data_IF_951029651476
#
_entry.id   IF_951029651476
#
_cell.length_a   1.000
_cell.length_b   1.000
_cell.length_c   1.000
_cell.angle_alpha   90.00
_cell.angle_beta   90.00
_cell.angle_gamma   90.00
#
_symmetry.space_group_name_H-M   'P 1'
#
loop_
_entity.id
_entity.type
_entity.pdbx_description
1 polymer ?
#
# COMPACT_ATOMS: atom_id res chain seq x y z
N UNK A 1 63.32 35.47 -42.44
CA UNK A 1 62.61 33.96 -43.72
C UNK A 1 61.95 33.00 -43.46
N UNK A 2 60.87 32.73 -43.07
CA UNK A 2 60.17 31.38 -42.28
C UNK A 2 60.51 30.55 -43.30
N UNK A 3 61.49 29.53 -43.40
CA UNK A 3 60.98 28.47 -44.53
C UNK A 3 59.95 27.58 -44.15
N UNK A 4 59.26 27.24 -45.04
CA UNK A 4 58.32 26.31 -45.06
C UNK A 4 58.70 24.79 -44.63
N UNK A 5 58.66 24.32 -43.40
CA UNK A 5 59.14 23.00 -43.28
C UNK A 5 57.95 22.45 -44.46
N UNK A 6 58.45 21.59 -45.57
CA UNK A 6 57.68 20.58 -46.23
C UNK A 6 57.18 19.40 -45.46
N UNK A 7 55.79 18.85 -45.01
CA UNK A 7 55.54 18.16 -44.51
C UNK A 7 56.25 16.70 -45.08
N UNK A 8 56.77 15.92 -44.34
CA UNK A 8 57.85 14.69 -44.62
C UNK A 8 56.65 13.60 -45.93
N UNK A 9 56.20 13.18 -46.83
CA UNK A 9 55.26 12.39 -47.39
C UNK A 9 55.13 11.29 -46.16
N UNK A 10 55.78 10.82 -46.09
CA UNK A 10 55.44 10.10 -44.79
C UNK A 10 54.15 10.19 -44.04
N UNK A 11 54.45 11.67 -43.37
CA UNK A 11 53.67 11.98 -42.72
C UNK A 11 52.38 12.55 -43.11
N UNK A 12 52.30 12.95 -43.74
CA UNK A 12 50.78 12.97 -44.46
C UNK A 12 50.21 12.04 -44.95
N UNK A 13 50.70 10.44 -45.38
CA UNK A 13 49.85 9.66 -45.36
C UNK A 13 50.02 9.08 -44.50
N UNK A 14 50.51 8.74 -43.43
CA UNK A 14 50.41 8.55 -41.47
C UNK A 14 48.68 9.12 -41.50
N UNK A 15 48.99 10.48 -41.61
CA UNK A 15 47.40 11.10 -41.44
C UNK A 15 45.96 10.88 -41.53
N UNK A 16 46.31 10.48 -43.10
CA UNK A 16 45.38 10.19 -44.22
C UNK A 16 45.02 8.87 -43.50
N UNK A 17 46.09 7.73 -43.48
CA UNK A 17 45.74 6.54 -42.83
C UNK A 17 45.07 6.93 -41.70
N UNK A 18 45.62 7.49 -40.41
CA UNK A 18 44.71 7.84 -39.03
C UNK A 18 43.55 8.53 -39.14
N UNK A 19 43.42 9.51 -40.09
CA UNK A 19 41.84 10.20 -40.39
C UNK A 19 40.90 8.99 -40.88
N UNK A 20 41.30 8.23 -41.86
CA UNK A 20 40.64 7.59 -42.50
C UNK A 20 39.99 6.12 -41.83
N UNK A 21 41.57 5.34 -40.79
CA UNK A 21 40.80 4.28 -39.60
C UNK A 21 39.86 5.40 -38.71
N UNK A 22 39.99 6.50 -38.61
CA UNK A 22 39.58 7.34 -37.28
C UNK A 22 37.79 7.23 -38.00
N UNK A 23 37.55 7.49 -39.37
CA UNK A 23 36.13 7.94 -39.73
C UNK A 23 35.91 6.40 -39.91
N UNK A 24 36.36 5.40 -40.57
CA UNK A 24 36.06 4.41 -40.63
C UNK A 24 35.57 3.47 -39.31
N UNK A 25 36.46 3.82 -37.94
CA UNK A 25 35.95 3.49 -36.68
C UNK A 25 34.63 4.32 -36.17
N UNK A 26 34.67 5.45 -36.54
CA UNK A 26 33.17 6.13 -35.99
C UNK A 26 32.28 5.58 -37.15
N UNK A 27 32.07 5.05 -38.02
CA UNK A 27 31.35 4.76 -38.96
C UNK A 27 30.78 3.58 -38.34
N UNK A 28 31.73 2.57 -38.56
CA UNK A 28 31.87 1.26 -37.48
C UNK A 28 30.65 1.09 -36.24
N UNK A 29 31.13 2.35 -35.21
CA UNK A 29 30.86 1.91 -34.20
C UNK A 29 29.43 2.74 -34.04
N UNK A 30 29.18 3.89 -35.23
CA UNK A 30 27.58 4.51 -35.22
C UNK A 30 26.46 3.48 -35.58
N UNK A 31 27.19 2.04 -36.49
CA UNK A 31 25.89 1.38 -37.09
C UNK A 31 26.15 -0.22 -36.22
N UNK A 32 27.01 0.13 -35.11
CA UNK A 32 26.30 -1.41 -34.29
C UNK A 32 25.07 -1.36 -33.32
N UNK A 33 24.46 -2.63 -33.62
CA UNK A 33 23.55 -2.49 -32.99
C UNK A 33 23.40 -2.33 -31.62
N UNK A 34 22.42 -1.38 -30.74
CA UNK A 34 22.46 -1.56 -29.36
C UNK A 34 21.34 -1.46 -28.56
N UNK A 35 20.85 -1.95 -28.07
CA UNK A 35 19.84 -2.31 -26.68
C UNK A 35 19.58 -1.27 -25.96
N UNK A 36 18.96 -0.48 -26.56
CA UNK A 36 17.90 0.66 -25.70
C UNK A 36 17.24 0.08 -24.33
N UNK A 37 17.36 0.75 -23.46
CA UNK A 37 17.01 0.27 -21.95
C UNK A 37 16.13 1.35 -20.96
N UNK A 38 15.00 0.95 -20.96
CA UNK A 38 14.94 1.70 -19.51
C UNK A 38 15.58 1.11 -18.13
N UNK A 39 15.52 2.31 -17.08
CA UNK A 39 15.80 1.58 -16.13
C UNK A 39 15.26 2.33 -15.16
N UNK A 40 14.88 1.35 -13.69
CA UNK A 40 13.92 1.83 -12.98
C UNK A 40 14.39 1.05 -11.72
N UNK A 41 14.48 1.80 -10.09
CA UNK A 41 14.57 0.84 -8.58
C UNK A 41 13.25 1.42 -8.12
N UNK A 42 13.04 -0.53 -7.34
CA UNK A 42 12.45 -0.38 -6.82
C UNK A 42 12.74 -1.30 -5.53
N UNK A 43 11.85 -2.25 -5.23
CA UNK A 43 11.77 -3.11 -3.84
C UNK A 43 10.79 -4.72 -4.32
N UNK A 44 11.44 -5.78 -3.98
CA UNK A 44 10.67 -6.41 -3.62
C UNK A 44 9.06 -7.04 -3.14
N UNK A 45 8.38 -7.19 -3.05
CA UNK A 45 6.85 -6.94 -3.16
C UNK A 45 6.10 -8.01 -3.13
N UNK A 46 5.35 -8.73 -1.90
CA UNK A 46 3.66 -9.52 -2.56
C UNK A 46 2.93 -8.96 -4.27
N UNK A 47 2.83 -9.82 -4.80
CA UNK A 47 1.34 -9.76 -5.54
C UNK A 47 0.37 -9.38 -5.33
N UNK A 48 0.25 -9.85 -4.26
CA UNK A 48 -1.69 -9.88 -3.51
C UNK A 48 -1.12 -8.38 -2.41
N UNK A 49 -2.35 -7.37 -2.21
CA UNK A 49 -1.98 -6.48 -1.20
C UNK A 49 -1.91 -7.08 -0.14
N UNK A 50 -3.03 -8.02 0.21
CA UNK A 50 -3.10 -9.00 1.41
C UNK A 50 -1.89 -9.64 2.27
N UNK A 51 -1.26 -9.93 1.02
CA UNK A 51 0.25 -10.72 1.95
C UNK A 51 1.42 -9.72 2.18
N UNK A 52 0.58 -8.47 2.23
CA UNK A 52 1.68 -7.18 2.49
C UNK A 52 1.94 -7.08 3.66
N UNK A 53 2.75 -6.09 4.42
CA UNK A 53 3.30 -5.99 5.69
C UNK A 53 1.68 -5.24 6.36
N UNK A 54 1.36 -6.08 7.39
CA UNK A 54 0.05 -5.84 8.07
C UNK A 54 0.22 -5.18 9.59
N UNK A 55 -0.83 -4.19 9.98
CA UNK A 55 0.17 -3.56 10.91
C UNK A 55 -1.86 -3.91 11.79
N UNK A 56 -1.49 -5.02 12.93
CA UNK A 56 -2.45 -4.90 13.64
C UNK A 56 -2.34 -3.99 14.90
N UNK A 57 -3.74 -3.41 14.60
CA UNK A 57 -4.01 -1.88 16.12
C UNK A 57 -5.14 -3.00 17.27
N UNK A 58 -4.68 -2.23 17.47
CA UNK A 58 -5.89 -2.26 19.14
C UNK A 58 -7.08 -1.98 18.74
N UNK A 59 -8.13 -3.33 18.91
CA UNK A 59 -9.63 -2.84 18.52
C UNK A 59 -10.27 -2.15 20.19
N UNK A 60 -9.41 -2.06 20.65
CA UNK A 60 -10.34 -1.30 22.05
C UNK A 60 -8.83 -0.78 22.79
N UNK A 61 -9.53 0.45 23.64
CA UNK A 61 -8.33 1.33 24.37
C UNK A 61 -8.39 0.28 25.94
N UNK A 62 -7.36 0.34 26.37
CA UNK A 62 -7.01 -0.44 27.60
C UNK A 62 -5.46 -0.98 27.82
N UNK A 63 -5.27 -1.64 28.73
CA UNK A 63 -3.72 -2.18 29.60
C UNK A 63 -4.23 -3.12 28.77
N UNK A 64 -2.13 -3.48 28.21
CA UNK A 64 -1.80 -4.48 27.68
C UNK A 64 -1.61 -5.36 29.03
N UNK A 65 -2.21 -6.64 29.20
CA UNK A 65 -2.02 -7.66 30.21
C UNK A 65 -1.17 -8.77 29.98
N UNK A 66 -1.33 -9.28 28.64
CA UNK A 66 -0.24 -10.40 28.48
C UNK A 66 -0.06 -10.41 26.56
N UNK A 67 1.23 -10.72 26.52
CA UNK A 67 1.62 -10.86 25.16
C UNK A 67 1.85 -12.22 24.81
N UNK A 68 1.17 -12.69 24.06
CA UNK A 68 1.32 -14.44 23.43
C UNK A 68 2.35 -14.49 22.44
N UNK A 69 3.00 -13.57 21.64
CA UNK A 69 3.99 -13.42 21.01
C UNK A 69 5.04 -12.78 20.77
N UNK A 70 6.09 -13.28 20.22
CA UNK A 70 7.76 -12.30 20.60
C UNK A 70 8.02 -11.57 19.15
N UNK A 71 9.03 -10.55 18.92
CA UNK A 71 9.59 -10.55 17.76
C UNK A 71 10.01 -11.73 17.13
N UNK A 72 9.82 -12.21 16.09
CA UNK A 72 10.31 -13.03 15.05
C UNK A 72 9.50 -14.28 15.15
N UNK A 73 8.64 -14.18 15.89
CA UNK A 73 7.34 -15.96 16.31
C UNK A 73 6.66 -16.11 14.95
N UNK A 74 6.59 -16.80 14.34
CA UNK A 74 5.45 -17.37 13.32
C UNK A 74 4.05 -17.66 14.26
N UNK A 75 2.91 -17.32 13.80
CA UNK A 75 1.60 -17.44 14.12
C UNK A 75 0.63 -18.03 12.98
N UNK A 76 -0.17 -18.65 13.30
CA UNK A 76 -1.19 -19.37 12.22
C UNK A 76 -2.18 -18.03 12.48
N UNK A 77 -3.25 -18.29 11.07
CA UNK A 77 -4.34 -17.58 11.66
C UNK A 77 -5.33 -17.80 12.81
N UNK A 78 -5.96 -17.24 13.54
CA UNK A 78 -6.37 -17.39 14.88
C UNK A 78 -5.75 -17.20 16.19
N UNK A 79 -4.31 -17.44 16.19
CA UNK A 79 -3.37 -17.18 17.14
C UNK A 79 -3.38 -16.47 18.23
N UNK A 80 -3.40 -16.40 19.29
CA UNK A 80 -3.24 -15.21 20.25
C UNK A 80 -2.21 -13.95 20.06
N UNK A 81 -2.07 -13.02 19.94
CA UNK A 81 -1.16 -11.98 19.49
C UNK A 81 -1.50 -11.22 21.74
N UNK A 82 -2.29 -10.61 21.56
CA UNK A 82 -1.89 -10.28 22.62
C UNK A 82 -3.41 -9.96 23.66
N UNK A 83 -3.55 -10.12 24.59
CA UNK A 83 -4.34 -9.61 25.52
C UNK A 83 -4.72 -8.32 26.21
N UNK A 84 -5.53 -7.41 26.26
CA UNK A 84 -6.07 -6.25 26.49
C UNK A 84 -6.74 -6.16 27.55
N UNK A 85 -6.66 -5.65 28.43
CA UNK A 85 -7.57 -5.36 29.89
C UNK A 85 -7.99 -3.89 29.77
N UNK A 86 -9.15 -3.58 30.47
CA UNK A 86 -10.11 -2.75 30.06
C UNK A 86 -9.60 -2.51 31.60
N UNK A 87 -9.14 -1.18 31.94
CA UNK A 87 -8.95 -0.18 33.26
C UNK A 87 -10.19 -0.38 34.17
N UNK A 88 -11.71 -0.66 33.93
CA UNK A 88 -12.27 -1.01 34.89
C UNK A 88 -12.67 -2.60 35.15
N UNK A 89 -12.74 -3.02 35.65
CA UNK A 89 -12.68 -5.11 35.61
C UNK A 89 -14.39 -5.07 35.87
N UNK A 90 -15.27 -4.01 36.18
CA UNK A 90 -16.29 -3.86 36.79
C UNK A 90 -16.91 -3.77 35.64
N UNK A 91 -16.98 -3.10 34.38
CA UNK A 91 -17.17 -2.66 33.46
C UNK A 91 -18.07 -3.40 33.20
N UNK A 92 -17.58 -4.54 32.50
CA UNK A 92 -18.14 -5.64 31.87
C UNK A 92 -19.27 -6.35 32.38
N UNK A 93 -19.08 -6.88 34.14
CA UNK A 93 -20.09 -7.13 34.50
C UNK A 93 -21.49 -6.43 34.69
N UNK A 94 -21.17 -4.99 34.91
CA UNK A 94 -22.36 -3.77 34.59
C UNK A 94 -23.25 -4.00 33.30
N UNK A 95 -22.47 -4.05 32.28
CA UNK A 95 -22.86 -4.32 31.06
C UNK A 95 -23.16 -5.36 31.18
N UNK A 96 -23.55 -6.23 31.31
CA UNK A 96 -24.31 -7.67 31.86
C UNK A 96 -25.37 -7.53 32.25
N UNK A 97 -24.99 -6.67 33.44
CA UNK A 97 -26.42 -6.50 34.49
C UNK A 97 -27.23 -5.54 33.96
N UNK A 98 -26.91 -4.52 33.09
CA UNK A 98 -27.67 -3.83 32.06
C UNK A 98 -28.77 -4.61 30.62
N UNK A 99 -28.03 -5.23 30.69
CA UNK A 99 -28.68 -5.79 29.17
C UNK A 99 -29.35 -6.87 29.60
N UNK A 100 -29.69 -7.96 31.10
CA UNK A 100 -30.37 -8.06 31.63
C UNK A 100 -31.40 -7.71 32.06
N UNK A 101 -31.32 -6.53 32.76
CA UNK A 101 -32.21 -5.47 32.60
C UNK A 101 -33.45 -4.81 31.85
N UNK A 102 -32.38 -4.53 30.83
CA UNK A 102 -32.94 -4.04 29.44
C UNK A 102 -33.72 -5.02 28.55
N UNK A 103 -33.18 -6.37 28.61
CA UNK A 103 -33.97 -7.56 28.30
C UNK A 103 -35.79 -7.83 29.00
N UNK A 104 -35.51 -7.17 30.19
CA UNK A 104 -36.94 -8.04 30.85
C UNK A 104 -37.52 -6.28 30.86
N UNK A 105 -37.31 -5.31 30.60
CA UNK A 105 -37.81 -4.02 30.21
C UNK A 105 -38.61 -4.36 28.58
N UNK A 106 -37.72 -5.02 27.74
CA UNK A 106 -38.23 -5.16 26.83
C UNK A 106 -39.25 -5.98 26.79
N UNK A 107 -39.41 -7.50 27.59
CA UNK A 107 -40.34 -8.45 27.78
C UNK A 107 -41.41 -7.51 28.06
N UNK A 108 -41.64 -6.48 29.62
CA UNK A 108 -42.79 -6.26 30.18
C UNK A 108 -42.97 -5.39 28.98
N UNK A 109 -42.58 -4.48 27.95
CA UNK A 109 -43.12 -3.71 27.11
C UNK A 109 -43.87 -4.53 25.64
N UNK A 110 -43.37 -5.66 25.61
CA UNK A 110 -44.05 -6.56 24.22
C UNK A 110 -45.21 -7.08 24.85
N UNK A 111 -45.46 -7.67 26.37
CA UNK A 111 -46.95 -8.12 27.26
C UNK A 111 -47.56 -6.87 26.95
N UNK A 112 -47.30 -5.11 27.32
CA UNK A 112 -47.94 -4.28 26.99
C UNK A 112 -48.51 -4.35 26.14
N UNK A 113 -47.92 -4.20 25.24
CA UNK A 113 -47.88 -4.18 23.23
C UNK A 113 -49.20 -5.15 22.95
N UNK A 114 -49.06 -6.46 23.55
CA UNK A 114 -49.68 -7.86 23.30
C UNK A 114 -51.43 -7.08 24.05
N UNK A 115 -51.38 -6.60 25.42
CA UNK A 115 -52.37 -6.29 26.07
C UNK A 115 -53.30 -5.11 25.45
N UNK A 116 -52.95 -4.16 25.36
CA UNK A 116 -52.88 -3.12 23.85
C UNK A 116 -54.07 -3.53 22.67
N UNK A 117 -52.63 -4.47 21.64
CA UNK A 117 -53.18 -4.89 20.79
C UNK A 117 -55.02 -5.47 20.93
N UNK A 118 -54.71 -6.73 22.02
CA UNK A 118 -56.60 -7.44 22.14
C UNK A 118 -57.07 -6.66 22.65
N UNK A 119 -57.01 -5.22 23.13
CA UNK A 119 -57.85 -4.46 23.67
C UNK A 119 -58.32 -3.49 22.33
N UNK A 120 -57.10 -3.44 21.43
CA UNK A 120 -57.62 -2.61 19.86
C UNK A 120 -58.76 -3.38 19.40
N UNK A 121 -57.80 -4.57 19.00
CA UNK A 121 -59.32 -5.75 18.58
C UNK A 121 -60.53 -5.82 19.12
N UNK A 122 -60.57 -5.67 20.24
CA UNK A 122 -61.86 -5.91 20.86
C UNK A 122 -62.84 -4.66 20.61
N UNK A 123 -62.25 -3.26 20.77
CA UNK A 123 -63.05 -1.95 20.60
C UNK A 123 -63.39 -1.85 18.88
N UNK A 124 -62.65 -2.98 18.25
CA UNK A 124 -62.89 -2.18 16.68
C UNK A 124 -64.00 -3.19 16.30
N UNK A 125 -64.04 -4.47 17.12
CA UNK A 125 -65.55 -5.50 17.37
C UNK A 125 -66.55 -4.61 17.60
N UNK A 126 -66.08 -4.24 18.80
CA UNK A 126 -67.90 -3.88 19.25
C UNK A 126 -68.06 -1.92 18.84
N UNK A 127 -66.99 -1.71 17.86
CA UNK A 127 -67.53 -0.48 17.32
C UNK A 127 -68.44 -0.57 16.28
N UNK A 128 -67.81 -1.86 15.08
CA UNK A 128 -68.47 -2.09 14.07
C UNK A 128 -69.72 -3.09 14.16
N UNK A 129 -70.08 -3.54 15.22
CA UNK A 129 -71.63 -3.74 16.02
C UNK A 129 -72.17 -2.50 16.24
N UNK A 130 -71.93 -1.22 16.46
CA UNK A 130 -72.42 0.16 16.75
C UNK A 130 -72.75 -0.15 18.61
N UNK A 131 -71.78 -0.92 18.56
CA UNK A 131 -72.13 -1.03 20.81
C UNK A 131 -70.85 -0.18 21.19
N UNK A 132 -69.97 0.55 20.70
CA UNK A 132 -68.69 1.29 21.03
C UNK A 132 -68.78 2.65 20.03
N UNK A 133 -68.29 3.41 20.46
CA UNK A 133 -68.19 4.93 19.44
C UNK A 133 -66.77 4.94 18.88
N UNK A 134 -66.69 5.70 17.35
CA UNK A 134 -65.52 5.44 16.54
C UNK A 134 -64.45 6.18 17.78
N UNK A 135 -64.85 7.17 18.67
CA UNK A 135 -63.74 7.71 19.36
C UNK A 135 -63.08 6.83 20.33
N UNK A 136 -63.58 5.69 21.04
CA UNK A 136 -62.77 4.63 21.66
C UNK A 136 -62.07 3.72 21.17
N UNK A 137 -62.71 3.36 19.76
CA UNK A 137 -61.30 2.65 18.89
C UNK A 137 -60.20 3.80 18.49
N UNK A 138 -60.21 4.85 18.27
CA UNK A 138 -58.86 5.71 18.23
C UNK A 138 -58.13 5.94 19.16
N UNK A 139 -58.78 5.98 20.53
CA UNK A 139 -58.27 6.18 21.57
C UNK A 139 -57.37 4.66 22.27
N UNK A 140 -57.99 3.32 21.81
CA UNK A 140 -57.93 1.80 21.49
C UNK A 140 -56.21 2.32 21.03
N UNK A 141 -56.41 2.64 19.36
CA UNK A 141 -55.20 3.10 18.48
C UNK A 141 -54.73 3.95 19.02
N UNK A 142 -54.91 4.34 19.23
CA UNK A 142 -53.26 5.81 19.92
C UNK A 142 -52.77 4.76 21.34
N UNK A 143 -53.40 4.18 21.71
CA UNK A 143 -52.62 3.35 22.78
C UNK A 143 -51.74 2.25 22.44
N UNK A 144 -52.14 0.97 21.29
CA UNK A 144 -51.61 0.19 20.38
C UNK A 144 -50.34 1.03 20.27
N UNK A 145 -49.90 2.04 19.19
CA UNK A 145 -49.05 2.96 18.98
C UNK A 145 -48.09 3.57 19.80
N UNK A 146 -48.74 3.50 20.90
CA UNK A 146 -48.15 4.25 21.92
C UNK A 146 -46.61 2.70 22.26
N UNK A 147 -47.42 1.68 22.52
CA UNK A 147 -46.58 0.72 23.07
C UNK A 147 -45.58 -0.27 21.91
N UNK A 148 -45.87 0.14 20.68
CA UNK A 148 -45.70 0.00 19.99
C UNK A 148 -44.04 0.58 19.72
N UNK A 149 -44.00 2.10 19.42
CA UNK A 149 -43.04 2.90 19.78
C UNK A 149 -42.57 2.79 20.60
N UNK A 150 -43.02 2.29 22.27
CA UNK A 150 -42.13 1.81 22.97
C UNK A 150 -40.90 0.80 23.27
N UNK A 151 -41.84 -0.52 22.16
CA UNK A 151 -41.08 -1.73 21.88
C UNK A 151 -39.83 -1.28 21.23
N UNK A 152 -40.12 -0.53 20.30
CA UNK A 152 -39.20 -0.06 19.54
C UNK A 152 -37.75 0.91 20.18
N UNK A 153 -37.99 1.40 20.83
CA UNK A 153 -37.52 2.18 21.67
C UNK A 153 -36.86 1.37 22.50
N UNK A 154 -36.88 0.25 23.44
CA UNK A 154 -36.44 -0.56 23.89
C UNK A 154 -35.76 -1.96 23.04
N UNK A 155 -35.94 -1.94 22.10
CA UNK A 155 -34.97 -2.86 21.40
C UNK A 155 -33.65 -2.45 20.93
N UNK A 156 -33.41 -1.01 20.12
CA UNK A 156 -32.54 -0.12 20.34
C UNK A 156 -31.77 0.00 21.09
N UNK A 157 -32.15 0.34 22.68
CA UNK A 157 -31.59 0.33 23.15
C UNK A 157 -30.94 -1.13 23.69
N UNK A 158 -31.52 -2.24 23.49
CA UNK A 158 -30.67 -3.73 23.29
C UNK A 158 -29.83 -3.63 22.35
N UNK A 159 -29.78 -2.86 21.85
CA UNK A 159 -29.04 -3.53 20.80
C UNK A 159 -27.59 -2.51 20.32
N UNK A 160 -27.75 -1.45 21.45
CA UNK A 160 -26.61 -0.60 21.75
C UNK A 160 -26.27 -1.11 23.05
N UNK A 161 -26.49 -1.87 23.60
CA UNK A 161 -25.30 -2.41 24.81
C UNK A 161 -24.94 -3.94 24.13
N UNK A 162 -25.64 -4.55 23.47
CA UNK A 162 -25.13 -5.64 22.94
C UNK A 162 -23.61 -5.28 21.69
N UNK A 163 -24.07 -3.87 21.00
CA UNK A 163 -22.74 -3.53 20.52
C UNK A 163 -22.14 -3.06 21.54
N UNK A 164 -21.89 -2.51 22.42
CA UNK A 164 -21.40 -2.41 23.64
C UNK A 164 -20.27 -3.31 24.28
N UNK A 165 -21.10 -4.65 24.64
CA UNK A 165 -20.74 -5.42 25.05
C UNK A 165 -20.13 -6.50 24.35
N UNK A 166 -20.05 -6.35 22.46
CA UNK A 166 -19.65 -6.98 22.05
C UNK A 166 -18.07 -6.34 21.77
N UNK A 167 -17.82 -5.29 21.35
CA UNK A 167 -16.55 -4.38 21.67
C UNK A 167 -15.75 -4.83 22.64
N UNK A 168 -16.54 -5.13 23.72
CA UNK A 168 -15.45 -5.14 24.88
C UNK A 168 -15.38 -6.21 25.01
N UNK A 169 -15.66 -7.58 24.22
CA UNK A 169 -15.50 -8.92 24.36
C UNK A 169 -14.15 -9.24 23.38
N UNK A 170 -13.90 -8.39 22.64
CA UNK A 170 -12.63 -8.31 21.49
C UNK A 170 -11.57 -7.65 22.78
N UNK A 171 -11.22 -8.45 23.69
CA UNK A 171 -10.04 -8.16 24.57
C UNK A 171 -8.85 -9.08 24.09
N UNK A 172 -9.03 -10.27 23.48
CA UNK A 172 -7.75 -10.66 22.77
C UNK A 172 -7.77 -10.59 21.63
N UNK A 173 -6.60 -9.71 20.70
CA UNK A 173 -6.38 -9.46 19.40
C UNK A 173 -5.14 -11.03 18.87
N UNK A 174 -5.88 -11.26 17.85
CA UNK A 174 -5.65 -12.59 17.09
C UNK A 174 -5.13 -12.15 15.74
N UNK A 175 -4.33 -13.26 15.23
CA UNK A 175 -3.29 -13.06 13.84
C UNK A 175 -4.65 -13.36 13.03
N UNK A 176 -4.73 -12.06 11.79
CA UNK A 176 -5.80 -12.43 10.87
C UNK A 176 -5.38 -13.34 10.21
N UNK A 177 -4.14 -13.84 9.73
CA UNK A 177 -3.47 -14.86 8.98
C UNK A 177 -2.30 -15.46 9.45
N UNK A 178 -2.07 -16.43 8.81
CA UNK A 178 -0.36 -16.92 9.15
C UNK A 178 0.70 -16.26 8.71
N UNK A 179 1.83 -16.00 9.29
CA UNK A 179 2.60 -14.98 9.46
C UNK A 179 3.98 -15.03 10.19
N UNK A 180 5.11 -14.08 10.19
CA UNK A 180 5.60 -13.84 11.24
C UNK A 180 6.01 -12.15 11.71
N UNK A 181 6.01 -12.82 12.90
CA UNK A 181 5.65 -11.19 13.73
C UNK A 181 7.09 -10.03 13.62
N UNK A 182 7.03 -9.33 12.89
CA UNK A 182 8.12 -8.66 12.56
C UNK A 182 8.71 -7.74 13.69
N UNK A 183 7.95 -6.94 14.34
CA UNK A 183 7.84 -6.11 15.35
C UNK A 183 6.72 -5.70 16.22
N UNK A 184 7.15 -5.48 17.76
CA UNK A 184 5.99 -5.22 18.74
C UNK A 184 6.36 -4.37 19.18
N UNK A 185 4.99 -3.07 19.11
CA UNK A 185 5.41 -1.40 19.79
C UNK A 185 5.42 -1.35 20.96
N UNK A 186 4.77 -2.00 21.57
CA UNK A 186 4.54 -1.53 23.15
C UNK A 186 4.74 -2.81 24.24
N UNK A 187 6.11 -2.42 25.32
CA UNK A 187 6.17 -3.60 26.45
C UNK A 187 5.42 -4.32 26.77
N UNK A 188 6.42 -5.18 27.53
CA UNK A 188 5.00 -6.35 28.29
C UNK A 188 5.08 -5.43 29.62
N UNK A 189 3.59 -5.72 29.98
CA UNK A 189 3.41 -5.70 31.23
C UNK A 189 2.99 -3.71 31.45
N UNK A 190 1.29 -3.32 31.39
CA UNK A 190 0.83 -2.11 32.22
C UNK A 190 0.87 -1.01 31.35
N UNK A 191 1.30 -1.09 29.78
CA UNK A 191 1.36 -0.27 28.51
C UNK A 191 -0.06 0.01 27.86
N UNK A 192 -0.26 1.05 28.38
CA UNK A 192 -1.46 1.67 27.91
C UNK A 192 -1.69 2.16 26.61
N UNK A 193 -2.74 1.08 25.44
CA UNK A 193 -3.08 1.67 24.51
C UNK A 193 -4.60 2.35 24.02
N UNK A 194 -4.42 2.89 22.99
CA UNK A 194 -5.96 3.40 22.55
C UNK A 194 -6.12 2.78 21.29
N UNK A 195 -7.54 2.73 21.08
CA UNK A 195 -8.31 2.41 19.64
C UNK A 195 -7.47 2.82 18.74
N UNK A 196 -6.97 1.85 17.90
CA UNK A 196 -6.16 2.41 16.10
C UNK A 196 -4.61 2.25 16.85
N UNK A 197 -3.92 2.53 18.27
CA UNK A 197 -2.83 2.24 18.24
C UNK A 197 -1.60 0.89 17.46
N UNK A 198 -0.94 1.17 16.94
CA UNK A 198 -0.78 0.01 16.37
C UNK A 198 0.39 -1.15 16.97
N UNK A 199 -0.17 -2.29 17.24
CA UNK A 199 0.44 -3.39 18.41
C UNK A 199 1.46 -3.83 18.15
N UNK A 200 1.63 -4.42 16.28
CA UNK A 200 2.43 -5.40 16.02
C UNK A 200 2.24 -5.42 14.88
N UNK A 201 3.34 -5.44 13.99
CA UNK A 201 3.74 -5.53 12.34
C UNK A 201 3.54 -7.33 12.02
N UNK A 202 2.71 -7.35 11.53
CA UNK A 202 2.70 -9.00 10.87
C UNK A 202 2.93 -8.98 9.60
N UNK A 203 4.03 -9.76 9.23
CA UNK A 203 4.68 -10.10 7.72
C UNK A 203 4.13 -11.46 7.36
N UNK A 204 2.95 -11.06 6.15
CA UNK A 204 2.10 -12.74 6.04
C UNK A 204 3.20 -13.30 5.31
N UNK A 205 3.05 -15.27 5.19
CA UNK A 205 3.75 -16.21 4.57
C UNK A 205 3.63 -15.95 3.11
N UNK A 206 4.70 -15.80 2.01
CA UNK A 206 3.73 -15.43 0.51
C UNK A 206 4.90 -16.19 -0.25
N UNK A 207 4.44 -16.73 -1.49
CA UNK A 207 5.22 -17.51 -2.39
C UNK A 207 5.03 -16.75 -3.52
N UNK A 208 4.13 -15.74 -3.68
CA UNK A 208 3.85 -14.99 -5.12
C UNK A 208 4.91 -14.15 -4.55
N UNK A 209 6.20 -13.40 -4.81
CA UNK A 209 7.00 -12.54 -5.01
C UNK A 209 6.98 -11.72 -6.49
N UNK A 210 7.16 -10.39 -6.36
CA UNK A 210 7.31 -9.75 -8.08
C UNK A 210 7.81 -8.59 -7.20
N UNK A 211 8.67 -7.89 -7.88
CA UNK A 211 9.25 -6.86 -8.20
C UNK A 211 8.74 -5.37 -8.29
N UNK A 212 8.26 -4.48 -7.48
CA UNK A 212 8.22 -3.37 -7.90
C UNK A 212 9.02 -2.31 -8.57
N UNK A 213 8.96 -2.07 -9.54
CA UNK A 213 10.20 -0.89 -9.92
C UNK A 213 9.38 0.52 -10.60
N UNK A 214 10.26 1.76 -9.95
CA UNK A 214 9.64 3.14 -10.52
C UNK A 214 10.46 3.43 -11.67
N UNK A 215 9.87 3.59 -12.50
CA UNK A 215 10.88 3.83 -14.09
C UNK A 215 10.25 5.84 -14.25
N UNK A 216 10.77 6.32 -15.39
CA UNK A 216 10.91 7.46 -15.61
C UNK A 216 9.47 7.61 -16.47
N UNK A 217 8.68 8.67 -16.58
CA UNK A 217 7.43 8.77 -17.40
C UNK A 217 8.00 9.20 -18.60
N UNK A 218 9.21 9.66 -19.00
CA UNK A 218 9.67 9.37 -20.69
C UNK A 218 9.77 8.26 -21.43
N UNK A 219 9.72 7.38 -20.57
CA UNK A 219 9.94 6.08 -21.01
C UNK A 219 8.88 5.37 -20.70
N UNK A 220 7.74 5.69 -20.82
CA UNK A 220 6.52 5.37 -20.33
C UNK A 220 5.95 4.77 -21.79
N UNK A 221 6.14 5.36 -23.16
CA UNK A 221 5.61 5.18 -23.97
C UNK A 221 6.32 4.11 -25.02
N UNK A 222 7.54 3.27 -24.24
CA UNK A 222 8.59 2.28 -24.98
C UNK A 222 7.84 1.18 -24.01
N UNK A 223 7.99 1.33 -22.86
CA UNK A 223 6.84 -0.27 -22.03
C UNK A 223 5.64 -0.83 -22.60
N UNK A 224 5.88 -2.09 -22.68
CA UNK A 224 4.17 -2.87 -22.27
C UNK A 224 4.78 -3.79 -21.83
N UNK A 225 3.34 -4.51 -21.60
CA UNK A 225 2.92 -5.92 -20.87
C UNK A 225 4.12 -6.86 -21.39
N UNK A 226 4.82 -7.96 -20.91
CA UNK A 226 5.51 -8.67 -21.40
C UNK A 226 6.76 -8.27 -21.53
N UNK A 227 7.26 -7.24 -21.84
CA UNK A 227 8.42 -6.97 -22.13
C UNK A 227 8.98 -7.53 -21.50
N UNK A 228 10.77 -7.75 -21.11
CA UNK A 228 11.72 -8.78 -20.61
C UNK A 228 12.71 -7.88 -19.62
N UNK A 229 13.00 -8.14 -18.50
CA UNK A 229 13.32 -7.14 -17.62
C UNK A 229 14.42 -8.02 -16.93
N UNK A 230 15.73 -7.14 -16.92
CA UNK A 230 16.88 -7.85 -16.09
C UNK A 230 16.91 -7.43 -15.18
N UNK A 231 16.86 -7.97 -13.92
CA UNK A 231 16.55 -7.40 -12.40
C UNK A 231 18.24 -7.90 -11.54
N UNK A 232 18.63 -7.19 -10.84
CA UNK A 232 19.26 -6.84 -9.91
C UNK A 232 19.12 -6.79 -8.41
N UNK A 233 19.15 -7.71 -7.78
CA UNK A 233 19.14 -7.96 -6.42
C UNK A 233 20.04 -6.73 -5.18
N UNK A 234 19.85 -6.56 -4.33
CA UNK A 234 20.94 -6.04 -3.12
C UNK A 234 21.16 -7.02 -2.74
N UNK A 235 22.30 -7.13 -2.79
CA UNK A 235 23.66 -8.16 -1.74
C UNK A 235 23.62 -9.11 -3.00
N UNK A 236 23.43 -9.07 -4.02
CA UNK A 236 23.86 -10.07 -5.22
C UNK A 236 24.93 -9.52 -6.21
N UNK A 237 25.89 -10.10 -6.14
CA UNK A 237 27.07 -9.60 -7.40
C UNK A 237 26.73 -9.39 -8.66
N UNK A 238 26.55 -8.43 -9.46
CA UNK A 238 26.26 -8.33 -11.07
C UNK A 238 28.05 -7.95 -11.24
N UNK A 239 27.47 -7.94 -12.31
CA UNK A 239 28.39 -7.51 -13.48
C UNK A 239 27.50 -7.65 -14.78
N UNK A 240 27.73 -6.30 -15.39
CA UNK A 240 27.08 -5.80 -16.75
C UNK A 240 27.78 -5.24 -17.69
N UNK A 241 27.14 -5.19 -18.73
CA UNK A 241 27.72 -4.20 -19.58
C UNK A 241 26.82 -3.31 -20.24
N UNK A 242 27.34 -2.29 -20.28
CA UNK A 242 26.57 -1.04 -20.55
C UNK A 242 26.20 -1.30 -22.42
N UNK A 243 24.79 -1.16 -22.94
CA UNK A 243 24.55 -1.84 -24.43
C UNK A 243 24.28 -2.92 -24.61
N UNK A 244 24.47 -4.05 -23.67
CA UNK A 244 24.51 -5.52 -24.26
C UNK A 244 24.11 -6.36 -22.45
N UNK A 245 22.89 -5.78 -21.93
CA UNK A 245 22.38 -6.08 -20.84
C UNK A 245 21.96 -7.58 -20.85
N UNK A 246 21.51 -8.15 -22.03
CA UNK A 246 21.22 -9.58 -21.89
C UNK A 246 22.70 -10.50 -21.87
N UNK A 247 23.40 -10.06 -21.69
CA UNK A 247 24.86 -10.56 -21.36
C UNK A 247 25.48 -10.41 -19.80
N UNK A 248 24.88 -9.86 -18.83
CA UNK A 248 24.73 -9.79 -17.33
C UNK A 248 24.91 -10.89 -17.08
N UNK A 249 25.96 -11.04 -15.79
CA UNK A 249 26.04 -12.22 -15.11
C UNK A 249 25.62 -11.44 -13.40
N UNK A 250 24.87 -12.82 -12.94
CA UNK A 250 24.25 -11.97 -11.49
C UNK A 250 22.70 -11.46 -11.92
N UNK A 251 22.38 -11.25 -12.73
CA UNK A 251 20.70 -10.72 -12.95
C UNK A 251 19.64 -11.97 -13.07
N UNK A 252 18.78 -11.72 -12.75
CA UNK A 252 17.68 -12.51 -12.68
C UNK A 252 16.73 -11.86 -13.79
N UNK A 253 16.13 -12.44 -14.94
CA UNK A 253 14.81 -12.22 -15.70
C UNK A 253 13.74 -12.57 -15.15
N UNK A 254 12.99 -11.32 -15.50
CA UNK A 254 11.48 -10.78 -15.07
C UNK A 254 10.64 -10.28 -16.36
N UNK A 255 9.42 -10.81 -16.20
CA UNK A 255 8.74 -10.11 -17.34
C UNK A 255 7.73 -8.74 -16.81
N UNK A 256 7.46 -7.71 -17.72
CA UNK A 256 6.69 -6.76 -17.08
C UNK A 256 5.20 -7.44 -17.09
N UNK A 257 4.31 -7.20 -15.96
CA UNK A 257 3.56 -8.12 -15.40
C UNK A 257 2.02 -6.61 -15.96
N UNK A 258 2.29 -6.05 -15.27
CA UNK A 258 1.70 -4.39 -14.82
C UNK A 258 2.34 -3.15 -15.31
N UNK A 259 1.57 -2.08 -15.72
CA UNK A 259 2.09 -0.73 -15.91
C UNK A 259 0.93 -0.16 -15.28
N UNK A 260 1.19 0.70 -14.09
CA UNK A 260 0.07 1.84 -13.67
C UNK A 260 0.08 2.68 -14.77
N UNK A 261 -1.70 3.00 -14.98
CA UNK A 261 -2.00 3.86 -15.59
C UNK A 261 -1.71 5.64 -14.66
N UNK A 262 -1.17 5.63 -13.51
CA UNK A 262 -0.50 6.87 -12.92
C UNK A 262 0.54 6.85 -12.52
N UNK A 263 0.70 8.52 -12.52
CA UNK A 263 2.37 8.68 -11.59
C UNK A 263 2.15 8.50 -9.98
N UNK A 264 3.36 8.25 -9.76
CA UNK A 264 3.56 7.65 -8.29
C UNK A 264 4.26 8.88 -7.35
N UNK A 265 4.06 9.89 -8.57
CA UNK A 265 4.80 11.25 -7.81
C UNK A 265 6.27 11.46 -8.13
N UNK A 266 6.52 12.77 -7.96
CA UNK A 266 8.18 12.90 -9.03
C UNK A 266 8.18 12.28 -10.77
N UNK A 267 7.05 12.19 -11.40
CA UNK A 267 7.27 11.80 -12.58
C UNK A 267 7.55 10.62 -13.57
N UNK A 268 7.27 9.57 -11.68
CA UNK A 268 7.76 8.24 -12.16
C UNK A 268 6.55 7.14 -11.79
N UNK A 269 6.41 6.33 -12.87
CA UNK A 269 5.60 5.44 -12.92
C UNK A 269 5.81 3.47 -12.83
N UNK A 270 4.99 3.23 -11.56
CA UNK A 270 5.26 2.03 -11.18
C UNK A 270 5.05 1.15 -12.26
N UNK A 271 5.57 -0.24 -11.90
CA UNK A 271 5.54 -0.95 -13.38
C UNK A 271 5.80 -2.52 -12.25
N UNK A 272 5.65 -3.61 -12.19
CA UNK A 272 5.32 -5.00 -11.19
C UNK A 272 6.26 -6.07 -12.55
N UNK A 273 7.50 -6.22 -12.09
CA UNK A 273 7.55 -7.26 -12.43
C UNK A 273 7.75 -9.14 -11.78
N UNK A 274 7.17 -9.63 -12.76
CA UNK A 274 7.03 -11.07 -12.06
C UNK A 274 8.29 -12.06 -12.97
N UNK A 275 8.49 -13.35 -12.34
CA UNK A 275 9.96 -13.83 -12.87
C UNK A 275 9.40 -14.67 -13.80
N UNK A 276 10.11 -14.45 -15.48
CA UNK A 276 10.09 -15.14 -16.10
C UNK A 276 10.91 -16.74 -16.11
N UNK A 277 9.49 -17.58 -16.34
CA UNK A 277 9.44 -18.72 -16.57
C UNK A 277 10.61 -19.75 -17.30
N UNK A 278 11.03 -18.72 -18.45
CA UNK A 278 12.09 -19.53 -19.30
C UNK A 278 13.62 -19.61 -18.40
N UNK A 279 13.58 -18.62 -17.35
CA UNK A 279 14.87 -18.26 -16.63
C UNK A 279 15.45 -18.75 -15.72
N UNK A 280 16.61 -18.88 -15.10
CA UNK A 280 16.74 -19.27 -13.65
C UNK A 280 15.75 -18.53 -12.63
N UNK A 281 15.52 -19.55 -11.82
CA UNK A 281 14.41 -18.85 -10.71
C UNK A 281 15.06 -17.94 -10.23
N UNK A 282 14.44 -17.06 -9.53
CA UNK A 282 14.57 -15.64 -8.39
C UNK A 282 15.47 -16.69 -7.38
N UNK A 283 16.54 -16.07 -6.45
CA UNK A 283 16.95 -16.50 -5.18
C UNK A 283 15.40 -16.92 -4.25
N UNK A 284 15.64 -17.89 -3.82
CA UNK A 284 14.55 -18.39 -3.41
C UNK A 284 14.30 -17.83 -1.57
N UNK A 285 13.72 -18.12 -0.62
CA UNK A 285 13.92 -17.74 1.04
C UNK A 285 15.08 -19.02 1.32
N UNK A 286 15.85 -18.05 2.33
CA UNK A 286 15.60 -17.00 3.21
C UNK A 286 16.13 -15.48 2.59
N UNK A 287 16.77 -15.63 1.34
CA UNK A 287 18.13 -14.82 0.39
C UNK A 287 16.54 -13.16 0.04
N UNK A 288 15.63 -14.05 -0.85
CA UNK A 288 14.88 -12.97 -1.27
C UNK A 288 13.64 -12.95 -0.25
N UNK A 289 13.75 -11.71 0.56
CA UNK A 289 12.48 -11.53 1.08
C UNK A 289 11.66 -10.26 0.52
N UNK A 290 10.65 -9.78 1.53
CA UNK A 290 9.88 -8.83 0.99
C UNK A 290 10.63 -7.41 1.74
N UNK A 291 10.68 -6.58 0.60
CA UNK A 291 11.75 -5.08 0.76
C UNK A 291 13.09 -5.02 0.51
N UNK A 292 13.58 -6.09 0.08
CA UNK A 292 14.82 -6.14 -0.64
C UNK A 292 14.71 -5.30 -2.13
N UNK A 293 15.77 -4.00 -1.81
CA UNK A 293 15.70 -3.50 -2.78
C UNK A 293 16.39 -4.29 -4.35
N UNK A 294 15.96 -3.89 -5.39
CA UNK A 294 15.99 -4.21 -6.71
C UNK A 294 16.18 -2.91 -7.82
N UNK A 295 17.38 -3.28 -8.88
CA UNK A 295 17.35 -2.40 -9.77
C UNK A 295 17.09 -3.22 -11.13
N UNK A 296 16.05 -2.58 -11.98
CA UNK A 296 15.70 -3.59 -13.22
C UNK A 296 16.14 -2.54 -14.37
N UNK A 297 16.40 -3.21 -15.32
CA UNK A 297 17.27 -2.70 -16.67
C UNK A 297 15.70 -3.30 -17.94
N UNK A 298 14.54 -2.48 -18.10
CA UNK A 298 13.94 -3.31 -19.09
C UNK A 298 14.11 -2.90 -20.38
N UNK A 299 14.26 -4.25 -21.22
CA UNK A 299 15.19 -4.33 -22.43
C UNK A 299 13.82 -3.49 -23.35
N UNK A 300 14.35 -2.86 -24.17
CA UNK A 300 13.58 -1.62 -25.38
C UNK A 300 13.89 -2.74 -26.77
N UNK A 301 13.79 -1.63 -27.60
CA UNK A 301 13.76 -2.28 -29.04
C UNK A 301 15.66 -1.78 -29.37
N UNK A 302 16.17 -2.92 -29.99
CA UNK A 302 17.53 -3.18 -30.76
C UNK A 302 17.15 -1.62 -31.83
N UNK A 303 18.37 -0.79 -31.63
CA UNK A 303 18.37 0.48 -31.90
C UNK A 303 20.07 0.79 -32.83
N UNK A 304 20.40 1.69 -33.91
CA UNK A 304 21.47 1.94 -34.13
C UNK A 304 21.95 2.44 -33.10
N UNK A 305 23.38 3.08 -32.75
CA UNK A 305 24.23 3.13 -31.57
C UNK A 305 24.30 5.01 -31.83
N UNK A 306 24.35 5.04 -33.35
CA UNK A 306 24.35 6.43 -33.38
C UNK A 306 22.78 7.32 -33.25
N UNK A 307 21.74 6.65 -33.50
CA UNK A 307 20.36 7.17 -33.22
C UNK A 307 19.75 7.22 -31.55
N UNK A 308 20.62 5.97 -30.44
CA UNK A 308 20.50 6.37 -29.49
C UNK A 308 21.38 7.84 -28.80
N UNK A 309 22.40 7.58 -29.01
CA UNK A 309 23.51 8.75 -29.26
C UNK A 309 22.74 10.04 -29.16
N UNK A 310 21.87 10.38 -30.49
CA UNK A 310 21.69 11.29 -30.87
C UNK A 310 20.01 11.50 -30.01
N UNK A 311 19.77 10.62 -29.66
CA UNK A 311 18.25 10.75 -28.69
C UNK A 311 18.74 11.57 -27.48
N UNK A 312 20.09 10.72 -26.92
CA UNK A 312 20.71 11.43 -25.69
C UNK A 312 21.13 12.58 -25.59
N UNK A 313 21.76 12.81 -26.78
CA UNK A 313 22.34 14.31 -26.90
C UNK A 313 21.26 15.62 -26.87
N UNK A 314 19.77 15.12 -28.11
CA UNK A 314 18.70 16.07 -28.27
C UNK A 314 17.93 15.68 -26.81
N UNK A 315 17.96 15.07 -25.45
CA UNK A 315 16.97 14.97 -24.68
C UNK A 315 15.68 14.95 -24.81
N UNK A 316 14.80 14.10 -24.27
CA UNK A 316 13.82 14.51 -24.09
C UNK A 316 13.43 15.32 -23.28
N UNK A 317 12.42 16.11 -23.18
CA UNK A 317 12.02 17.37 -21.93
C UNK A 317 12.05 16.56 -20.56
N UNK A 318 12.64 17.14 -20.02
CA UNK A 318 13.17 17.22 -18.21
C UNK A 318 11.82 16.93 -17.75
N UNK A 319 12.00 15.62 -16.74
CA UNK A 319 10.86 14.83 -16.25
C UNK A 319 9.73 15.92 -15.28
N UNK A 320 8.87 15.85 -15.28
CA UNK A 320 8.12 16.71 -14.49
C UNK A 320 8.48 16.95 -12.79
N UNK A 321 9.07 15.98 -12.09
CA UNK A 321 9.99 15.76 -11.01
C UNK A 321 11.34 16.60 -11.16
N UNK A 322 12.04 16.90 -12.49
CA UNK A 322 12.96 17.80 -12.24
C UNK A 322 12.56 19.36 -12.15
N UNK A 323 11.81 19.74 -13.00
CA UNK A 323 11.20 20.75 -13.01
C UNK A 323 10.08 21.17 -11.40
N UNK A 324 9.80 20.42 -10.80
CA UNK A 324 9.17 20.71 -9.87
C UNK A 324 10.09 20.70 -8.22
N UNK A 325 11.12 19.98 -8.93
CA UNK A 325 12.44 20.50 -7.32
C UNK A 325 13.29 21.73 -7.83
N UNK A 326 13.26 22.17 -9.01
CA UNK A 326 13.57 23.59 -9.51
C UNK A 326 12.80 24.77 -8.33
N UNK A 327 11.31 24.34 -9.25
CA UNK A 327 10.26 25.51 -8.43
C UNK A 327 10.49 25.57 -6.93
N UNK A 328 10.87 24.28 -6.23
CA UNK A 328 10.85 24.15 -4.77
C UNK A 328 12.15 24.70 -4.12
N UNK A 329 12.93 24.26 -4.92
CA UNK A 329 14.17 25.17 -4.90
C UNK A 329 14.14 26.89 -4.18
N UNK A 330 13.59 27.26 -6.34
CA UNK A 330 13.67 29.29 -6.31
C UNK A 330 12.52 29.70 -5.07
N UNK A 331 11.22 28.72 -4.52
CA UNK A 331 10.03 29.05 -3.81
C UNK A 331 11.14 29.29 -2.47
N UNK A 332 12.25 28.17 -1.75
CA UNK A 332 12.34 28.31 -0.94
C UNK A 332 13.57 29.29 -0.75
N UNK A 333 14.20 29.83 -2.00
CA UNK A 333 15.46 30.46 -2.07
C UNK A 333 14.55 32.07 -1.88
N UNK A 334 13.44 32.08 -2.17
CA UNK A 334 12.54 33.46 -2.50
C UNK A 334 12.13 33.61 -0.81
N UNK A 335 11.73 32.80 -0.27
CA UNK A 335 10.91 33.08 0.81
C UNK A 335 12.17 33.00 2.04
N UNK A 336 13.85 32.34 1.71
CA UNK A 336 14.99 33.00 2.35
C UNK A 336 15.24 34.58 1.82
N UNK A 337 15.15 35.39 1.04
CA UNK A 337 15.50 36.24 0.40
C UNK A 337 14.04 37.50 1.53
N UNK A 338 13.08 36.77 1.19
CA UNK A 338 12.17 37.95 1.96
C UNK A 338 11.88 37.89 3.61
N UNK A 339 12.67 36.87 4.24
CA UNK A 339 12.96 36.64 6.25
C UNK A 339 14.32 37.76 5.76
N UNK A 340 15.18 37.52 5.27
CA UNK A 340 16.59 38.26 5.40
C UNK A 340 16.05 39.78 5.18
N UNK A 341 15.66 40.20 3.93
CA UNK A 341 15.26 41.25 3.59
C UNK A 341 14.22 42.05 5.55
N UNK A 342 13.27 41.33 5.24
CA UNK A 342 12.23 41.93 6.60
C UNK A 342 13.09 41.92 8.12
N UNK A 343 14.27 41.36 8.11
CA UNK A 343 15.13 41.10 9.22
C UNK A 343 16.19 42.55 9.27
N UNK A 344 16.46 42.89 7.99
CA UNK A 344 17.43 44.07 7.78
C UNK A 344 16.47 45.33 7.68
N UNK A 345 15.15 45.91 7.83
CA UNK A 345 13.96 46.39 7.83
C UNK A 345 13.55 46.80 9.29
N UNK A 346 13.92 46.30 10.53
CA UNK A 346 13.88 46.29 11.89
C UNK A 346 15.17 46.87 12.26
#
# INVERSE_FOLDING_TARGET
SLRWVRPIVSARRLAYALILTLCGSVLFISLLPWQQTSWGSGSVVPYHPNERLQKIAAPVKGLISRWHVVEGARVSAGDPIVEITDFDTQYFDRLKTQLSATQQALDASRVALDTSNRNLERQKKLAERGLKSQRDFELAKLEYNKFLAEVAAKEKDLMDIQSKLSRQAMQQVVAPREGQIMRVFFPQGGAMVKEGDTLVTLAPETDELVVELFVDGNDLPLLSVGRRVRLQFEGWPAIQFSGWPAVAVGTFGGLIKTIDPSDSGNGKFRILVEPDRNEPPWPGRPILRQGVRAKGWILLDTVQLWYELWRRFNGFPPTLGSIQKNYDKEDKSSEKLGKSIKKMGK
#
